data_IF_281034910760
#
_entry.id   IF_281034910760
#
_cell.length_a   1.000
_cell.length_b   1.000
_cell.length_c   1.000
_cell.angle_alpha   90.00
_cell.angle_beta   90.00
_cell.angle_gamma   90.00
#
_symmetry.space_group_name_H-M   'P 1'
#
loop_
_entity.id
_entity.type
_entity.pdbx_description
1 polymer ?
#
# COMPACT_ATOMS: atom_id res chain seq x y z
N UNK A 1 -51.69 -9.02 16.66
CA UNK A 1 -52.09 -8.99 15.72
C UNK A 1 -50.91 -8.04 15.02
N UNK A 2 -50.08 -8.92 14.17
CA UNK A 2 -48.64 -8.31 13.45
C UNK A 2 -47.63 -8.56 13.66
N UNK A 3 -47.02 -9.78 12.97
CA UNK A 3 -45.99 -10.38 13.27
C UNK A 3 -44.69 -9.75 12.13
N UNK A 4 -43.69 -9.60 12.58
CA UNK A 4 -42.77 -9.64 11.35
C UNK A 4 -41.20 -10.52 12.14
N UNK A 5 -40.73 -11.39 11.22
CA UNK A 5 -39.94 -12.30 12.13
C UNK A 5 -39.42 -12.35 10.57
N UNK A 6 -37.64 -11.50 10.94
CA UNK A 6 -36.23 -11.69 9.64
C UNK A 6 -35.02 -11.62 10.40
N UNK A 7 -34.41 -12.63 10.90
CA UNK A 7 -33.81 -13.09 10.25
C UNK A 7 -32.67 -13.44 10.51
N UNK A 8 -31.64 -13.70 11.18
CA UNK A 8 -30.38 -14.08 12.05
C UNK A 8 -29.02 -13.50 10.46
N UNK A 9 -28.40 -12.12 10.96
CA UNK A 9 -27.30 -12.74 10.33
C UNK A 9 -26.05 -12.33 11.23
N UNK A 10 -25.01 -13.13 11.01
CA UNK A 10 -23.56 -12.71 11.72
C UNK A 10 -23.20 -12.13 12.30
N UNK A 11 -22.95 -11.66 13.64
CA UNK A 11 -22.28 -10.74 14.38
C UNK A 11 -20.88 -10.34 13.72
N UNK A 12 -21.16 -9.30 12.91
CA UNK A 12 -19.82 -8.39 12.91
C UNK A 12 -19.06 -8.37 14.13
N UNK A 13 -18.27 -8.67 14.81
CA UNK A 13 -17.62 -8.76 16.23
C UNK A 13 -16.47 -7.59 15.01
N UNK A 14 -16.72 -6.33 15.91
CA UNK A 14 -16.07 -5.18 15.58
C UNK A 14 -15.01 -5.02 17.04
N UNK A 15 -13.64 -5.41 16.51
CA UNK A 15 -12.52 -5.37 17.09
C UNK A 15 -12.19 -4.02 17.33
N UNK A 16 -12.62 -3.08 18.33
CA UNK A 16 -12.40 -1.62 18.83
C UNK A 16 -11.50 -1.21 19.32
N UNK A 17 -10.42 -1.51 19.62
CA UNK A 17 -8.98 -1.63 20.11
C UNK A 17 -8.10 -2.42 19.68
N UNK A 18 -6.99 -1.87 19.05
CA UNK A 18 -5.82 -2.73 20.10
C UNK A 18 -5.12 -1.79 21.00
N UNK A 19 -4.57 -2.81 21.99
CA UNK A 19 -4.18 -1.90 22.99
C UNK A 19 -2.93 -1.28 22.90
N UNK A 20 -2.41 -0.14 23.08
CA UNK A 20 -1.40 0.56 22.92
C UNK A 20 -0.28 -0.30 23.95
N UNK A 21 0.82 -0.32 23.61
CA UNK A 21 1.95 -1.18 24.77
C UNK A 21 2.17 -0.05 26.06
N UNK A 22 1.85 -0.43 26.94
CA UNK A 22 1.68 0.06 28.59
C UNK A 22 3.77 0.04 28.29
N UNK A 23 4.13 1.48 29.06
CA UNK A 23 5.28 1.49 29.23
C UNK A 23 5.66 0.83 30.38
N UNK A 24 6.41 -0.48 30.13
CA UNK A 24 7.09 -1.36 30.95
C UNK A 24 8.31 -1.79 30.11
N UNK A 25 9.57 -1.57 31.01
CA UNK A 25 10.52 -1.70 30.47
C UNK A 25 11.00 -3.68 30.48
N UNK A 26 10.28 -4.38 29.50
CA UNK A 26 10.95 -5.61 29.17
C UNK A 26 11.12 -5.65 27.63
N UNK A 27 12.37 -6.15 27.09
CA UNK A 27 12.87 -6.67 25.90
C UNK A 27 11.83 -7.37 25.53
N UNK A 28 10.68 -6.75 25.17
CA UNK A 28 9.74 -7.74 24.10
C UNK A 28 10.17 -7.77 22.43
N UNK A 29 11.72 -8.39 22.55
CA UNK A 29 12.04 -9.02 21.14
C UNK A 29 10.62 -9.24 20.24
N UNK A 30 10.18 -7.88 19.52
CA UNK A 30 9.22 -7.99 18.41
C UNK A 30 9.15 -9.08 17.74
N UNK A 31 8.36 -10.09 17.91
CA UNK A 31 8.92 -11.71 17.03
C UNK A 31 8.13 -10.65 15.73
N UNK A 32 8.74 -10.23 14.69
CA UNK A 32 7.60 -10.10 13.50
C UNK A 32 7.57 -11.42 13.08
N UNK A 33 6.29 -11.15 12.13
CA UNK A 33 5.22 -12.12 11.47
C UNK A 33 5.98 -13.00 10.29
N UNK A 34 5.61 -13.76 10.10
CA UNK A 34 5.88 -14.84 8.97
C UNK A 34 6.24 -13.79 7.64
N UNK A 35 5.08 -13.24 7.27
CA UNK A 35 4.86 -11.82 6.26
C UNK A 35 6.26 -10.74 6.44
N UNK A 36 6.38 -10.30 7.67
CA UNK A 36 7.34 -9.44 7.92
C UNK A 36 8.89 -9.51 7.62
N UNK A 37 9.14 -11.33 8.18
CA UNK A 37 10.55 -11.46 8.15
C UNK A 37 10.92 -12.36 6.55
N UNK A 38 9.59 -12.65 5.54
CA UNK A 38 9.77 -12.84 4.14
C UNK A 38 9.96 -11.69 3.34
N UNK A 39 9.06 -10.55 4.20
CA UNK A 39 9.04 -9.53 2.88
C UNK A 39 10.77 -8.69 3.03
N UNK A 40 11.15 -8.22 4.64
CA UNK A 40 12.06 -8.06 4.77
C UNK A 40 13.57 -8.62 4.57
N UNK A 41 13.52 -9.95 4.50
CA UNK A 41 14.73 -10.88 3.83
C UNK A 41 14.48 -10.72 2.51
N UNK A 42 13.69 -10.37 1.43
CA UNK A 42 13.53 -11.18 0.08
C UNK A 42 13.50 -9.50 -1.01
N UNK A 43 13.07 -8.53 0.06
CA UNK A 43 13.44 -7.28 -0.47
C UNK A 43 15.20 -7.25 -0.49
N UNK A 44 15.74 -7.49 0.53
CA UNK A 44 16.84 -7.05 1.30
C UNK A 44 17.88 -8.20 0.07
N UNK A 45 17.65 -9.43 -0.35
CA UNK A 45 18.62 -10.29 -1.06
C UNK A 45 17.92 -9.77 -2.96
N UNK A 46 16.89 -9.05 -2.69
CA UNK A 46 16.29 -8.37 -4.44
C UNK A 46 17.82 -7.11 -4.38
N UNK A 47 17.38 -6.30 -3.39
CA UNK A 47 18.29 -5.50 -3.03
C UNK A 47 19.68 -5.17 -3.30
N UNK A 48 20.04 -6.57 -2.54
CA UNK A 48 21.82 -6.86 -2.35
C UNK A 48 22.11 -7.41 -4.43
N UNK A 49 21.17 -7.99 -4.51
CA UNK A 49 20.84 -8.72 -5.75
C UNK A 49 21.07 -7.39 -7.26
N UNK A 50 20.96 -6.06 -7.46
CA UNK A 50 21.24 -4.95 -8.02
C UNK A 50 19.64 -4.99 -8.97
N UNK A 51 18.13 -5.48 -8.49
CA UNK A 51 17.34 -5.39 -8.99
C UNK A 51 16.71 -3.97 -9.03
N UNK A 52 16.81 -3.12 -8.03
CA UNK A 52 17.00 -1.89 -8.03
C UNK A 52 17.78 -0.76 -8.69
N UNK A 53 16.99 0.60 -9.43
CA UNK A 53 18.20 1.10 -10.19
C UNK A 53 18.88 1.57 -9.38
N UNK A 54 19.09 1.82 -7.84
CA UNK A 54 20.13 2.56 -7.05
C UNK A 54 20.01 1.28 -5.66
N UNK A 55 20.83 1.20 -5.18
CA UNK A 55 20.93 1.00 -3.52
C UNK A 55 20.81 1.93 -2.67
N UNK A 56 19.77 1.44 -1.72
CA UNK A 56 18.93 2.32 -0.86
C UNK A 56 20.17 2.20 0.53
N UNK A 57 21.23 3.16 0.65
CA UNK A 57 21.73 3.23 1.71
C UNK A 57 21.17 4.14 2.77
N UNK A 58 21.69 4.37 3.85
CA UNK A 58 21.24 4.88 5.46
C UNK A 58 20.72 6.20 4.86
N UNK A 59 18.90 5.88 5.01
CA UNK A 59 18.18 7.85 4.86
C UNK A 59 18.62 7.95 6.18
N UNK A 60 18.67 9.25 5.62
CA UNK A 60 18.22 10.59 6.86
C UNK A 60 17.07 11.27 7.19
N UNK A 61 16.11 10.84 8.04
CA UNK A 61 15.08 11.47 8.65
C UNK A 61 15.55 12.47 9.46
N UNK A 62 14.47 13.51 9.40
CA UNK A 62 14.23 13.99 10.31
C UNK A 62 12.80 14.67 10.70
N UNK A 63 11.82 14.48 11.58
CA UNK A 63 10.79 14.39 12.21
C UNK A 63 10.49 16.37 12.37
N UNK A 64 10.18 16.89 11.54
CA UNK A 64 9.61 18.20 11.51
C UNK A 64 8.84 19.07 12.29
N UNK A 65 9.44 19.64 13.64
CA UNK A 65 8.75 20.23 14.88
C UNK A 65 7.65 20.70 14.26
N UNK A 66 6.35 20.46 14.87
CA UNK A 66 4.96 21.04 14.85
C UNK A 66 3.71 19.97 15.12
N UNK A 67 2.54 20.56 14.57
CA UNK A 67 1.19 19.65 14.96
C UNK A 67 1.43 18.49 14.09
N UNK A 68 1.97 18.25 12.86
CA UNK A 68 1.59 17.13 12.08
C UNK A 68 3.01 16.49 12.19
N UNK A 69 3.78 16.94 12.69
CA UNK A 69 5.09 16.17 12.86
C UNK A 69 5.77 15.12 11.64
N UNK A 70 5.55 16.17 10.84
CA UNK A 70 5.91 15.66 9.03
C UNK A 70 7.76 15.32 9.27
N UNK A 71 7.65 14.02 8.26
CA UNK A 71 9.16 13.22 8.51
C UNK A 71 9.56 13.80 7.17
N UNK A 72 10.77 14.77 7.21
CA UNK A 72 11.51 15.07 5.94
C UNK A 72 13.01 14.30 5.79
N UNK A 73 13.14 13.22 4.63
CA UNK A 73 13.47 12.61 4.35
C UNK A 73 14.71 12.76 2.95
N UNK A 74 16.36 12.90 3.08
CA UNK A 74 17.14 12.98 2.61
C UNK A 74 17.23 11.68 1.70
N UNK A 75 16.99 11.60 0.46
CA UNK A 75 17.58 10.51 -0.65
C UNK A 75 18.20 10.57 -1.80
N UNK A 76 19.12 11.72 -2.11
CA UNK A 76 20.00 11.98 -3.35
C UNK A 76 19.60 11.10 -4.32
N UNK A 77 19.76 10.06 -3.91
CA UNK A 77 20.01 8.51 -4.88
C UNK A 77 18.84 9.25 -5.65
N UNK A 78 17.53 8.88 -5.51
CA UNK A 78 16.75 8.74 -6.14
C UNK A 78 16.07 9.99 -6.72
N UNK A 79 16.55 11.00 -6.53
CA UNK A 79 16.67 12.39 -7.29
C UNK A 79 17.58 12.25 -8.86
N UNK A 80 18.55 11.04 -8.95
CA UNK A 80 19.35 10.97 -10.40
C UNK A 80 18.12 10.72 -11.21
N UNK A 81 18.25 11.81 -12.24
CA UNK A 81 17.47 11.71 -13.90
C UNK A 81 17.55 9.67 -14.53
N UNK A 82 17.10 9.10 -14.71
CA UNK A 82 16.83 8.06 -14.99
C UNK A 82 16.65 6.53 -13.52
N UNK A 83 16.44 6.96 -12.39
CA UNK A 83 16.16 5.92 -11.51
C UNK A 83 15.00 6.19 -10.91
N UNK A 84 14.01 6.11 -11.98
CA UNK A 84 12.86 5.74 -11.51
C UNK A 84 12.24 5.06 -13.41
N UNK A 85 11.33 4.74 -13.21
CA UNK A 85 10.31 4.74 -14.07
C UNK A 85 9.54 5.94 -14.84
N UNK A 86 9.03 6.30 -15.85
CA UNK A 86 9.22 7.20 -16.67
C UNK A 86 7.78 7.49 -16.45
N UNK A 87 7.56 8.99 -16.22
CA UNK A 87 6.68 9.30 -15.39
C UNK A 87 5.46 9.01 -16.52
N UNK A 88 4.15 8.39 -16.41
CA UNK A 88 2.82 8.54 -17.64
C UNK A 88 2.54 9.80 -18.03
N UNK A 89 1.73 10.23 -19.00
CA UNK A 89 0.90 11.39 -18.60
C UNK A 89 -0.68 11.30 -18.66
N UNK A 90 -0.67 11.58 -17.05
CA UNK A 90 -2.66 11.02 -16.86
C UNK A 90 -3.25 12.24 -17.04
N UNK A 91 -3.90 12.44 -18.51
CA UNK A 91 -4.79 13.21 -18.61
C UNK A 91 -6.25 13.21 -17.49
N UNK A 92 -6.64 12.17 -17.64
CA UNK A 92 -7.63 11.96 -16.59
C UNK A 92 -7.21 11.65 -15.05
N UNK A 93 -8.53 12.39 -14.35
CA UNK A 93 -8.33 11.77 -12.96
C UNK A 93 -8.72 10.11 -12.68
N UNK A 94 -9.61 9.46 -13.83
CA UNK A 94 -9.90 8.30 -13.97
C UNK A 94 -9.10 7.79 -15.52
N UNK A 95 -8.04 7.49 -15.30
CA UNK A 95 -7.02 6.73 -16.60
C UNK A 95 -8.10 5.55 -16.76
N UNK A 96 -7.58 5.33 -18.49
CA UNK A 96 -8.12 3.98 -18.76
C UNK A 96 -6.72 3.20 -18.80
N UNK A 97 -6.69 1.94 -18.37
CA UNK A 97 -5.47 1.07 -18.83
C UNK A 97 -4.60 1.43 -20.04
N UNK A 98 -3.95 1.60 -20.33
CA UNK A 98 -2.69 1.67 -21.60
C UNK A 98 -1.84 0.38 -21.89
N UNK A 99 -2.31 -0.42 -22.53
CA UNK A 99 -1.20 -1.70 -22.46
C UNK A 99 -0.02 -1.23 -23.64
N UNK A 100 0.28 0.01 -24.27
CA UNK A 100 1.35 0.46 -24.59
C UNK A 100 2.61 1.06 -23.93
N UNK A 101 1.72 1.56 -23.00
CA UNK A 101 2.41 2.17 -21.77
C UNK A 101 3.39 0.66 -20.57
N UNK A 102 4.08 1.46 -19.51
CA UNK A 102 4.81 0.34 -19.21
C UNK A 102 3.29 0.00 -18.00
N UNK A 103 3.39 -1.21 -17.78
CA UNK A 103 2.51 -1.93 -16.66
C UNK A 103 3.21 -3.07 -16.32
N UNK A 104 2.51 -3.78 -15.14
CA UNK A 104 3.38 -4.95 -14.02
C UNK A 104 3.65 -6.14 -14.96
N UNK A 105 2.02 -6.23 -16.47
CA UNK A 105 2.92 -7.70 -16.61
C UNK A 105 4.25 -7.63 -17.76
N UNK A 106 4.59 -6.60 -17.44
CA UNK A 106 5.94 -6.50 -18.58
C UNK A 106 7.39 -6.74 -17.09
N UNK A 107 6.97 -6.88 -15.93
CA UNK A 107 8.04 -7.36 -15.22
C UNK A 107 8.65 -8.50 -14.89
N UNK A 108 9.98 -8.56 -14.69
CA UNK A 108 10.49 -9.96 -14.56
C UNK A 108 10.63 -10.83 -13.23
N UNK A 109 10.38 -11.83 -13.43
CA UNK A 109 10.50 -13.02 -11.92
C UNK A 109 11.30 -12.49 -10.91
N UNK A 110 12.46 -11.49 -11.27
CA UNK A 110 13.27 -11.15 -9.91
C UNK A 110 13.10 -9.66 -9.23
N UNK A 111 11.91 -9.64 -10.06
CA UNK A 111 11.06 -7.93 -9.56
C UNK A 111 10.36 -8.36 -8.74
N UNK A 112 9.88 -10.06 -8.64
CA UNK A 112 8.41 -10.67 -7.56
C UNK A 112 9.22 -11.00 -6.15
N UNK A 113 8.94 -10.10 -5.16
CA UNK A 113 8.98 -10.74 -3.82
C UNK A 113 8.30 -11.85 -2.90
N UNK A 114 6.99 -11.45 -3.55
CA UNK A 114 6.09 -12.59 -2.92
C UNK A 114 4.90 -13.01 -3.89
N UNK A 115 4.58 -14.06 -4.25
CA UNK A 115 3.51 -14.36 -5.35
C UNK A 115 2.34 -14.68 -4.67
N UNK A 116 1.47 -15.25 -5.51
CA UNK A 116 -0.56 -14.86 -4.85
C UNK A 116 -0.55 -16.13 -3.78
N UNK A 117 0.37 -17.37 -4.45
CA UNK A 117 0.12 -18.43 -2.82
C UNK A 117 0.79 -18.27 -1.89
N UNK A 118 1.21 -16.92 -1.20
CA UNK A 118 1.97 -16.40 -0.04
C UNK A 118 1.13 -15.00 0.01
N UNK A 119 -0.09 -14.54 -0.61
CA UNK A 119 -1.04 -13.38 -0.20
C UNK A 119 -2.57 -13.77 -0.40
N UNK A 120 -2.56 -12.90 0.25
CA UNK A 120 -4.47 -13.06 0.93
C UNK A 120 -4.91 -13.12 -0.37
N UNK A 121 -5.99 -14.27 -0.65
CA UNK A 121 -6.65 -14.29 -1.47
C UNK A 121 -8.06 -13.98 -0.98
N UNK A 122 -8.81 -12.84 -1.33
CA UNK A 122 -10.22 -12.25 -1.42
C UNK A 122 -11.13 -13.30 -1.70
N UNK A 123 -10.84 -13.83 -3.06
CA UNK A 123 -12.03 -14.50 -3.28
C UNK A 123 -11.32 -15.37 -4.03
N UNK A 124 -12.00 -16.67 -3.83
CA UNK A 124 -10.53 -18.53 -4.36
C UNK A 124 -10.44 -18.47 -5.37
N UNK A 125 -10.62 -17.34 -6.68
CA UNK A 125 -10.24 -17.83 -7.99
C UNK A 125 -9.23 -17.01 -8.59
N UNK A 126 -9.32 -16.02 -7.60
CA UNK A 126 -8.09 -14.93 -7.99
C UNK A 126 -6.92 -14.46 -6.92
N UNK A 127 -6.05 -15.31 -7.09
CA UNK A 127 -4.86 -15.67 -6.51
C UNK A 127 -3.95 -14.58 -7.71
N UNK A 128 -4.14 -13.16 -8.09
CA UNK A 128 -3.45 -13.05 -9.27
C UNK A 128 -2.56 -11.86 -8.47
N UNK A 129 -2.95 -11.60 -7.01
CA UNK A 129 -2.22 -10.97 -6.59
C UNK A 129 -0.32 -10.91 -6.35
N UNK A 130 0.43 -10.05 -6.43
CA UNK A 130 1.39 -9.95 -6.63
C UNK A 130 2.18 -8.59 -5.57
N UNK A 131 3.12 -9.37 -4.77
CA UNK A 131 4.50 -7.95 -4.35
C UNK A 131 5.46 -8.16 -5.30
N UNK A 132 5.55 -6.91 -5.83
CA UNK A 132 6.92 -6.80 -6.62
C UNK A 132 7.63 -5.29 -5.29
N UNK A 133 9.22 -5.98 -5.91
CA UNK A 133 9.72 -5.01 -5.70
C UNK A 133 9.48 -3.91 -6.16
N UNK A 134 9.86 -2.29 -5.29
CA UNK A 134 9.64 -0.64 -6.19
C UNK A 134 11.40 -0.82 -6.65
N UNK A 135 11.82 -0.98 -7.69
CA UNK A 135 12.93 -0.87 -7.92
C UNK A 135 13.30 0.61 -8.26
N UNK A 136 12.81 1.73 -7.52
CA UNK A 136 12.94 3.27 -7.20
C UNK A 136 12.28 3.10 -5.80
N UNK A 137 13.47 2.00 -4.82
CA UNK A 137 12.91 2.21 -3.46
C UNK A 137 12.71 3.77 -2.61
N UNK A 138 11.97 4.10 -1.76
CA UNK A 138 11.88 5.16 -0.87
C UNK A 138 12.10 4.68 0.37
N UNK A 139 12.12 3.77 0.73
CA UNK A 139 12.19 3.29 2.08
C UNK A 139 12.98 1.84 2.28
N UNK A 140 13.00 1.36 3.38
CA UNK A 140 13.57 -0.22 3.26
C UNK A 140 12.00 -0.85 3.35
N UNK A 141 12.18 -1.97 2.36
CA UNK A 141 10.82 -2.70 1.93
C UNK A 141 10.11 -2.42 1.31
N UNK A 142 10.66 -1.44 0.65
CA UNK A 142 9.80 -0.64 -0.56
C UNK A 142 9.21 -1.34 -1.75
N UNK A 143 8.17 -2.15 -1.62
CA UNK A 143 7.22 -3.03 -2.46
C UNK A 143 6.60 -1.92 -3.00
N UNK A 144 5.38 -2.75 -4.53
CA UNK A 144 4.23 -2.50 -5.02
C UNK A 144 3.64 -3.87 -5.01
N UNK A 145 2.29 -3.66 -4.34
CA UNK A 145 1.03 -4.83 -3.82
C UNK A 145 0.41 -4.26 -5.19
N UNK A 146 0.11 -5.37 -6.10
CA UNK A 146 -0.58 -5.08 -7.41
C UNK A 146 -2.01 -6.38 -7.56
N UNK A 147 -2.64 -5.83 -7.15
CA UNK A 147 -3.68 -7.12 -6.85
C UNK A 147 -4.07 -7.08 -8.56
N UNK A 148 -4.60 -8.39 -8.84
CA UNK A 148 -5.42 -8.84 -10.38
C UNK A 148 -4.23 -8.61 -11.81
N UNK A 149 -3.04 -8.31 -11.01
CA UNK A 149 -2.20 -7.95 -12.01
C UNK A 149 -2.35 -8.21 -13.38
N UNK A 150 -2.99 -9.50 -14.21
CA UNK A 150 -3.71 -10.33 -15.46
C UNK A 150 -4.76 -9.46 -15.84
N UNK A 151 -5.84 -9.18 -14.92
CA UNK A 151 -6.95 -8.37 -15.10
C UNK A 151 -6.71 -6.62 -15.89
N UNK A 152 -5.46 -5.87 -15.97
CA UNK A 152 -5.32 -4.99 -16.29
C UNK A 152 -5.87 -3.60 -15.53
N UNK A 153 -5.90 -4.06 -14.84
CA UNK A 153 -6.80 -2.31 -13.55
C UNK A 153 -6.00 -1.41 -14.14
N UNK A 154 -6.63 -0.27 -14.60
CA UNK A 154 -6.14 1.02 -14.27
C UNK A 154 -6.05 1.54 -12.98
N UNK A 155 -4.95 2.43 -12.61
CA UNK A 155 -4.56 3.03 -11.47
C UNK A 155 -5.48 3.89 -10.89
N UNK A 156 -6.69 3.10 -10.32
CA UNK A 156 -7.67 3.42 -9.69
C UNK A 156 -8.08 3.11 -8.02
N UNK A 157 -8.88 3.51 -7.39
CA UNK A 157 -8.96 2.66 -6.24
C UNK A 157 -10.21 1.71 -6.49
N UNK A 158 -9.89 0.41 -6.03
CA UNK A 158 -11.49 -0.11 -6.35
C UNK A 158 -11.74 -0.96 -5.08
N UNK A 159 -13.03 -1.83 -4.65
CA UNK A 159 -13.09 -2.34 -3.26
C UNK A 159 -12.39 -3.66 -3.15
N UNK A 160 -12.07 -4.18 -4.29
CA UNK A 160 -11.19 -5.55 -4.20
C UNK A 160 -9.89 -5.55 -3.61
N UNK A 161 -9.21 -4.12 -4.71
CA UNK A 161 -7.98 -3.68 -4.51
C UNK A 161 -7.70 -3.21 -2.85
N UNK A 162 -8.70 -2.68 -2.15
CA UNK A 162 -8.41 -1.83 -0.74
C UNK A 162 -8.68 -3.13 -0.01
N UNK A 163 -9.50 -3.99 0.33
CA UNK A 163 -9.08 -5.24 0.77
C UNK A 163 -8.38 -6.15 0.68
N UNK A 164 -7.44 -6.37 -0.56
CA UNK A 164 -6.04 -6.95 -0.56
C UNK A 164 -5.45 -6.32 0.00
N UNK A 165 -5.54 -4.98 -0.12
CA UNK A 165 -4.68 -3.81 0.74
C UNK A 165 -4.43 -3.85 2.07
N UNK A 166 -5.92 -3.96 2.58
CA UNK A 166 -5.87 -3.96 4.11
C UNK A 166 -5.60 -5.31 4.88
N UNK A 167 -5.75 -6.58 4.01
CA UNK A 167 -5.96 -7.40 4.66
C UNK A 167 -4.20 -8.22 4.29
N UNK A 168 -3.51 -7.03 3.63
CA UNK A 168 -2.04 -7.64 3.64
C UNK A 168 -1.42 -6.67 4.80
N UNK A 169 -1.77 -5.82 4.84
CA UNK A 169 -1.11 -4.62 5.98
C UNK A 169 -1.36 -5.50 7.22
N UNK A 170 -2.78 -6.05 7.16
CA UNK A 170 -3.49 -7.05 8.57
C UNK A 170 -2.31 -8.17 9.08
N UNK A 171 -1.10 -8.22 7.86
CA UNK A 171 -0.62 -9.98 8.32
C UNK A 171 0.85 -9.32 8.77
N UNK A 172 1.31 -8.09 8.40
CA UNK A 172 2.06 -7.46 9.43
C UNK A 172 2.01 -7.18 11.08
N UNK A 173 2.73 -7.35 11.82
CA UNK A 173 2.85 -7.09 13.26
C UNK A 173 3.89 -6.12 13.23
N UNK A 174 4.44 -5.78 12.34
CA UNK A 174 5.21 -4.16 12.90
C UNK A 174 4.49 -2.82 12.46
N UNK A 175 4.41 -2.41 13.61
CA UNK A 175 3.85 -1.24 13.42
C UNK A 175 4.43 -0.11 11.94
N UNK A 176 5.64 -0.13 11.74
CA UNK A 176 6.48 0.55 11.00
C UNK A 176 5.99 0.06 9.45
N UNK A 177 5.21 -0.88 9.30
CA UNK A 177 4.78 -1.25 7.82
C UNK A 177 3.43 -0.10 7.74
N UNK A 178 3.79 0.67 6.25
CA UNK A 178 3.03 1.37 6.02
C UNK A 178 2.58 1.43 4.61
N UNK A 179 1.50 1.93 4.18
CA UNK A 179 0.87 1.47 2.67
C UNK A 179 -0.02 2.54 2.45
N UNK A 180 0.27 2.51 0.98
CA UNK A 180 -0.28 3.98 0.21
C UNK A 180 -0.62 3.75 -1.05
N UNK A 181 -1.31 4.60 -1.36
CA UNK A 181 -2.19 4.82 -3.05
C UNK A 181 -1.52 6.19 -3.16
N UNK A 182 -1.00 6.29 -4.62
CA UNK A 182 -0.91 7.67 -5.41
C UNK A 182 -2.24 7.02 -6.72
N UNK A 183 -2.88 8.09 -6.74
CA UNK A 183 -3.96 8.05 -7.92
C UNK A 183 -3.30 9.39 -9.10
N UNK A 184 -3.67 8.84 -10.22
CA UNK A 184 -3.27 9.42 -11.37
C UNK A 184 -3.00 11.16 -11.28
N UNK A 185 -3.71 11.96 -10.42
CA UNK A 185 -3.92 13.62 -10.02
C UNK A 185 -2.91 13.27 -8.54
N UNK A 186 -2.16 12.27 -8.34
CA UNK A 186 -1.47 12.28 -7.05
C UNK A 186 -0.15 11.57 -7.23
N UNK A 187 0.59 12.42 -8.41
CA UNK A 187 1.67 11.66 -8.88
C UNK A 187 2.12 10.48 -9.02
N UNK A 188 1.10 9.49 -9.59
CA UNK A 188 0.94 8.18 -9.87
C UNK A 188 2.17 8.49 -11.11
N UNK A 189 2.89 7.52 -11.40
CA UNK A 189 3.86 7.03 -12.56
C UNK A 189 3.60 5.85 -13.39
N UNK A 190 2.58 5.03 -13.22
CA UNK A 190 2.13 3.57 -13.61
C UNK A 190 0.52 3.37 -13.90
N UNK A 191 -0.14 3.57 -14.65
CA UNK A 191 -1.23 3.18 -15.65
C UNK A 191 -2.16 2.02 -14.76
N UNK A 192 -1.63 1.11 -14.00
CA UNK A 192 -2.10 -0.16 -13.77
C UNK A 192 -2.30 -0.22 -11.84
N UNK A 193 -2.87 -0.32 -11.80
CA UNK A 193 -3.62 -0.49 -9.66
C UNK A 193 -2.57 -1.20 -8.94
N UNK A 194 -1.95 -0.29 -8.28
CA UNK A 194 -0.99 -0.97 -7.43
C UNK A 194 -0.65 0.25 -6.11
N UNK A 195 -0.35 -0.25 -5.15
CA UNK A 195 -0.35 0.41 -3.67
C UNK A 195 1.28 0.36 -3.53
N UNK A 196 1.41 1.26 -2.36
CA UNK A 196 3.08 1.36 -2.10
C UNK A 196 3.03 0.62 -1.16
N UNK A 197 4.08 -0.43 -0.35
CA UNK A 197 4.41 -0.94 0.55
C UNK A 197 5.81 -0.54 0.97
N UNK A 198 6.13 -0.21 2.72
CA UNK A 198 7.23 0.23 2.65
C UNK A 198 7.48 -0.03 4.80
N UNK A 199 8.99 0.06 5.23
CA UNK A 199 8.59 -0.02 7.06
C UNK A 199 9.39 1.49 7.22
N UNK A 200 8.91 2.38 7.43
CA UNK A 200 9.34 3.70 8.35
C UNK A 200 8.86 3.83 9.64
N UNK A 201 10.61 4.35 10.08
CA UNK A 201 11.00 4.21 11.53
C UNK A 201 10.20 4.80 12.35
N UNK A 202 9.73 6.39 11.74
CA UNK A 202 8.67 7.29 12.72
C UNK A 202 7.47 7.31 12.26
N UNK A 203 6.50 7.37 13.06
CA UNK A 203 5.56 7.61 13.14
C UNK A 203 4.69 8.69 12.45
N UNK A 204 4.13 8.74 11.28
CA UNK A 204 3.14 9.86 11.12
C UNK A 204 1.81 10.00 11.90
N UNK A 205 1.33 11.37 12.02
CA UNK A 205 0.48 11.65 12.00
C UNK A 205 -1.18 11.21 11.75
N UNK A 206 -0.93 10.77 10.71
CA UNK A 206 -1.98 10.16 9.93
C UNK A 206 -2.32 9.05 11.00
N UNK A 207 -1.57 8.06 11.50
CA UNK A 207 -1.95 6.97 12.03
C UNK A 207 -3.07 7.31 13.51
N UNK A 208 -2.34 9.04 14.07
CA UNK A 208 -3.34 9.58 15.28
C UNK A 208 -4.68 10.18 14.88
N UNK A 209 -4.49 10.81 13.74
CA UNK A 209 -5.49 11.43 13.25
C UNK A 209 -6.97 11.34 13.82
N UNK A 210 -7.52 12.55 13.80
CA UNK A 210 -9.47 12.01 14.04
C UNK A 210 -9.73 12.76 12.85
N UNK A 211 -10.34 11.04 12.47
CA UNK A 211 -11.65 10.65 11.37
C UNK A 211 -12.73 11.60 11.28
N UNK A 212 -12.98 12.42 10.31
CA UNK A 212 -14.38 12.50 10.22
C UNK A 212 -15.07 11.84 9.48
N UNK A 213 -16.12 11.29 9.60
CA UNK A 213 -17.10 11.08 8.57
C UNK A 213 -17.52 11.88 7.85
N UNK A 214 -17.47 11.97 6.19
CA UNK A 214 -17.94 12.66 5.37
C UNK A 214 -19.29 12.22 4.73
N UNK A 215 -19.98 11.73 5.49
CA UNK A 215 -21.23 11.47 5.27
C UNK A 215 -22.58 12.32 5.55
N UNK A 216 -23.00 12.95 4.29
CA UNK A 216 -24.23 13.78 4.33
C UNK A 216 -23.73 15.38 4.40
N UNK A 217 -23.08 15.64 3.16
CA UNK A 217 -23.72 17.24 3.11
C UNK A 217 -24.00 16.88 1.00
N UNK A 218 -23.45 16.17 0.56
CA UNK A 218 -23.94 16.16 -0.88
C UNK A 218 -24.94 15.10 -1.01
N UNK A 219 -26.21 16.30 -0.72
CA UNK A 219 -27.26 15.62 -1.59
C UNK A 219 -27.72 15.53 -2.73
N UNK A 220 -27.97 14.59 -3.09
CA UNK A 220 -28.19 13.89 -4.59
C UNK A 220 -29.10 14.75 -5.06
N UNK A 221 -28.77 15.86 -5.19
CA UNK A 221 -29.31 17.15 -5.93
C UNK A 221 -28.99 17.80 -6.60
N UNK A 222 -28.34 17.21 -7.65
CA UNK A 222 -27.55 17.80 -8.76
C UNK A 222 -26.84 16.92 -9.78
N UNK A 223 -27.61 16.29 -10.54
CA UNK A 223 -27.14 15.11 -11.32
C UNK A 223 -27.72 15.06 -12.21
N UNK A 224 -29.12 15.57 -12.81
CA UNK A 224 -29.40 15.77 -13.67
C UNK A 224 -29.06 16.39 -15.01
N UNK A 225 -28.29 15.85 -15.92
CA UNK A 225 -27.87 16.45 -17.24
C UNK A 225 -29.24 16.68 -17.73
N UNK A 226 -28.23 18.05 -18.27
CA UNK A 226 -28.79 18.52 -19.25
C UNK A 226 -29.23 17.46 -20.96
#
# INVERSE_FOLDING_TARGET
MGSLIIGESSRLVLVTSVPAPSSSSAIIRQQHSEFDRVLKSRWKEAADSAVCFYRLDRLQNKVIAGKYGFVAQYNPEKSKPGWRRPAQNFQKVSPNFDVKQFNFNQVTEREVVMGPEELPAIEKDESDTFLLINISPIEFGSCLLVPRMTQNIPQLITLHGLQVLLTTVLLSTDPRLKAGFSSAGGCASVNHQHYHVYYLEEQLYLETAVIYSVYLSMKLESFRRP
#
